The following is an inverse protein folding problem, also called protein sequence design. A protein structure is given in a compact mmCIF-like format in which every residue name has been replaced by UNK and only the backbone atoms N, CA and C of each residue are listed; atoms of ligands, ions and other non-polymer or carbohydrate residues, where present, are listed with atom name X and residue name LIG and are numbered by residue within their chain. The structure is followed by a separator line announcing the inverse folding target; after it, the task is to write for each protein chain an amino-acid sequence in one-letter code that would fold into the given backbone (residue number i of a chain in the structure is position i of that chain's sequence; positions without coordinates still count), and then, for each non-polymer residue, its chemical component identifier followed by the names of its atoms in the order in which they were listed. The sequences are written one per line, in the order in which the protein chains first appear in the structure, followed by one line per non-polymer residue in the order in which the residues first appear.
data_IF_939078105843
#
_entry.id   IF_939078105843
#
_cell.length_a   1.000
_cell.length_b   1.000
_cell.length_c   1.000
_cell.angle_alpha   90.00
_cell.angle_beta   90.00
_cell.angle_gamma   90.00
#
_symmetry.space_group_name_H-M   'P 1'
#
loop_
_entity.id
_entity.type
_entity.pdbx_description
1 polymer ?
#
# COMPACT_ATOMS: atom_id res chain seq x y z
N UNK A 1 -7.79 37.40 -11.42
CA UNK A 1 -7.99 36.07 -10.56
C UNK A 1 -6.74 35.09 -9.97
N UNK A 2 -5.54 36.01 -8.86
CA UNK A 2 -4.12 35.86 -9.16
C UNK A 2 -4.73 34.59 -8.25
N UNK A 3 -3.58 33.39 -8.45
CA UNK A 3 -3.60 32.15 -7.77
C UNK A 3 -2.05 33.19 -6.60
N UNK A 4 -1.72 33.04 -5.46
CA UNK A 4 -0.94 33.18 -4.82
C UNK A 4 0.71 33.32 -5.66
N UNK A 5 1.51 33.51 -4.74
CA UNK A 5 2.82 32.87 -5.49
C UNK A 5 3.31 31.75 -4.85
N UNK A 6 3.90 30.81 -5.90
CA UNK A 6 3.86 29.28 -5.92
C UNK A 6 4.64 29.08 -4.26
N UNK A 7 4.34 28.42 -3.52
CA UNK A 7 5.20 27.67 -2.47
C UNK A 7 6.60 27.40 -3.24
N UNK A 8 7.31 28.06 -2.68
CA UNK A 8 8.82 27.56 -3.30
C UNK A 8 9.04 26.41 -2.20
N UNK A 9 8.82 25.49 -2.52
CA UNK A 9 8.95 24.04 -1.88
C UNK A 9 10.47 23.96 -1.80
N UNK A 10 10.80 23.60 -0.74
CA UNK A 10 12.43 23.44 -0.50
C UNK A 10 12.94 22.46 -1.01
N UNK A 11 13.90 21.73 -1.39
CA UNK A 11 14.45 20.70 -1.77
C UNK A 11 14.45 19.76 -0.52
N UNK A 12 13.56 18.91 -1.08
CA UNK A 12 13.34 17.87 -0.13
C UNK A 12 13.97 16.70 0.19
N UNK A 13 14.83 16.72 0.30
CA UNK A 13 15.98 15.60 0.56
C UNK A 13 15.70 14.06 0.65
N UNK A 14 14.58 14.10 1.10
CA UNK A 14 13.88 12.54 1.88
C UNK A 14 12.99 12.21 0.73
N UNK A 15 12.92 12.85 -0.52
CA UNK A 15 12.16 12.32 -1.37
C UNK A 15 12.26 11.05 -2.37
N UNK A 16 13.68 11.06 -2.75
CA UNK A 16 14.24 9.80 -3.48
C UNK A 16 14.09 8.82 -2.25
N UNK A 17 14.19 8.86 -1.17
CA UNK A 17 13.81 7.86 -0.37
C UNK A 17 12.44 7.36 0.05
N UNK A 18 11.81 8.01 0.02
CA UNK A 18 10.05 7.83 -0.19
C UNK A 18 10.11 7.12 -1.14
N UNK A 19 10.53 7.77 -2.43
CA UNK A 19 9.79 6.52 -3.58
C UNK A 19 10.74 5.39 -3.85
N UNK A 20 11.65 5.02 -3.22
CA UNK A 20 12.61 3.60 -2.96
C UNK A 20 11.50 2.94 -2.08
N UNK A 21 10.94 3.53 -1.29
CA UNK A 21 10.54 2.53 -0.25
C UNK A 21 8.57 1.85 -0.75
N UNK A 22 8.29 2.90 -1.41
CA UNK A 22 7.34 3.29 -1.73
C UNK A 22 6.71 1.86 -3.15
N UNK A 23 7.53 2.10 -3.95
CA UNK A 23 8.04 1.13 -5.14
C UNK A 23 8.13 -0.35 -4.52
N UNK A 24 9.16 -0.23 -3.39
CA UNK A 24 9.10 -1.91 -3.00
C UNK A 24 8.25 -2.43 -2.18
N UNK A 25 7.32 -1.18 -1.82
CA UNK A 25 6.27 -1.92 -0.78
C UNK A 25 4.92 -2.00 -1.47
N UNK A 26 4.95 -1.22 -2.78
CA UNK A 26 3.59 -1.87 -3.97
C UNK A 26 3.91 -2.45 -4.72
N UNK A 27 5.39 -3.06 -4.92
CA UNK A 27 5.91 -4.42 -5.47
C UNK A 27 5.13 -5.66 -4.18
N UNK A 28 5.53 -6.01 -3.14
CA UNK A 28 4.82 -6.77 -2.35
C UNK A 28 3.57 -6.50 -2.17
N UNK A 29 2.96 -5.86 -2.03
CA UNK A 29 1.36 -5.61 -2.25
C UNK A 29 0.99 -6.21 -3.53
N UNK A 30 1.26 -5.93 -4.51
CA UNK A 30 1.03 -6.66 -6.01
C UNK A 30 1.66 -7.60 -6.44
N UNK A 31 2.30 -8.57 -5.66
CA UNK A 31 2.11 -9.53 -5.67
C UNK A 31 1.25 -10.56 -4.71
N UNK A 32 0.84 -10.34 -3.07
CA UNK A 32 0.07 -10.34 -2.31
C UNK A 32 -1.25 -10.89 -3.19
N UNK A 33 -1.79 -9.40 -4.27
CA UNK A 33 -3.13 -8.98 -4.68
C UNK A 33 -2.64 -9.96 -5.89
N UNK A 34 -1.92 -10.52 -6.23
CA UNK A 34 -1.80 -11.08 -7.48
C UNK A 34 -1.76 -12.50 -7.51
N UNK A 35 -1.28 -13.05 -6.29
CA UNK A 35 -2.24 -14.28 -6.06
C UNK A 35 -3.44 -14.58 -5.59
N UNK A 36 -3.66 -13.73 -4.99
CA UNK A 36 -5.00 -13.62 -5.08
C UNK A 36 -6.24 -13.45 -6.35
N UNK A 37 -5.83 -12.91 -7.25
CA UNK A 37 -6.67 -12.72 -8.28
C UNK A 37 -6.08 -14.12 -9.31
N UNK A 38 -4.93 -14.92 -9.25
CA UNK A 38 -4.76 -16.12 -10.07
C UNK A 38 -5.70 -16.82 -8.86
N UNK A 39 -6.23 -17.31 -7.85
CA UNK A 39 -6.63 -17.95 -7.18
C UNK A 39 -8.14 -18.31 -7.44
N UNK A 40 -8.36 -16.96 -7.53
CA UNK A 40 -9.76 -16.61 -8.20
C UNK A 40 -9.51 -16.96 -9.98
N UNK A 41 -9.08 -17.29 -10.57
CA UNK A 41 -9.23 -16.93 -11.72
C UNK A 41 -8.80 -18.60 -12.25
N UNK A 42 -8.07 -19.50 -11.32
CA UNK A 42 -7.96 -20.92 -11.59
C UNK A 42 -8.60 -21.51 -10.95
N UNK A 43 -9.35 -21.37 -9.94
CA UNK A 43 -10.56 -21.93 -9.22
C UNK A 43 -11.25 -20.97 -8.46
N UNK A 44 -12.11 -20.77 -9.00
CA UNK A 44 -13.16 -19.77 -8.38
C UNK A 44 -13.92 -20.71 -7.48
N UNK A 45 -14.41 -22.23 -7.51
CA UNK A 45 -15.01 -22.99 -6.79
C UNK A 45 -14.28 -22.59 -4.98
N UNK A 46 -12.94 -22.92 -4.78
CA UNK A 46 -12.94 -22.96 -3.92
C UNK A 46 -13.14 -21.36 -2.89
N UNK A 47 -12.70 -20.32 -4.06
CA UNK A 47 -13.27 -19.16 -3.79
C UNK A 47 -14.48 -18.97 -2.96
N UNK A 48 -15.79 -19.99 -3.49
CA UNK A 48 -16.85 -19.72 -3.18
C UNK A 48 -17.06 -20.57 -1.81
N UNK A 49 -16.05 -21.28 -1.71
CA UNK A 49 -16.34 -21.82 -0.11
C UNK A 49 -16.87 -21.15 0.93
N UNK A 50 -17.68 -21.29 2.29
CA UNK A 50 -17.87 -20.73 3.55
C UNK A 50 -17.07 -20.80 4.43
N UNK A 51 -15.96 -19.97 4.59
CA UNK A 51 -15.41 -19.45 5.54
C UNK A 51 -15.70 -18.68 6.60
N UNK A 52 -15.63 -18.77 7.77
CA UNK A 52 -16.30 -17.48 9.11
C UNK A 52 -17.78 -16.75 8.24
N UNK A 53 -18.06 -18.07 8.06
CA UNK A 53 -19.90 -17.28 7.77
C UNK A 53 -20.08 -16.60 6.63
N UNK A 54 -18.80 -16.33 5.70
CA UNK A 54 -18.71 -15.66 4.32
C UNK A 54 -17.81 -16.60 3.51
N UNK A 55 -17.78 -16.03 1.86
CA UNK A 55 -17.22 -16.91 1.11
C UNK A 55 -15.22 -16.60 1.47
N UNK A 56 -14.92 -17.92 1.07
CA UNK A 56 -13.57 -17.35 1.27
C UNK A 56 -12.90 -16.26 0.22
N UNK A 57 -13.49 -15.67 -0.85
CA UNK A 57 -13.14 -13.99 -1.81
C UNK A 57 -13.17 -13.38 -0.51
N UNK A 58 -14.56 -12.80 -0.26
CA UNK A 58 -14.67 -11.86 1.05
C UNK A 58 -13.72 -12.00 2.04
N UNK A 59 -13.50 -13.46 3.16
CA UNK A 59 -12.46 -13.27 3.73
C UNK A 59 -11.18 -12.55 3.62
N UNK A 60 -10.74 -13.44 2.43
CA UNK A 60 -9.40 -13.03 1.99
C UNK A 60 -9.26 -11.89 1.21
N UNK A 61 -10.30 -11.22 0.42
CA UNK A 61 -10.50 -9.77 0.25
C UNK A 61 -10.33 -8.74 1.30
N UNK A 62 -10.89 -9.17 2.47
CA UNK A 62 -10.65 -8.54 3.70
C UNK A 62 -9.68 -8.45 4.62
N UNK A 63 -8.50 -9.53 4.47
CA UNK A 63 -7.40 -10.24 4.57
C UNK A 63 -6.40 -8.55 4.11
N UNK A 64 -6.35 -8.78 2.47
CA UNK A 64 -5.73 -8.10 1.69
C UNK A 64 -5.65 -6.37 2.25
N UNK A 65 -7.17 -5.81 2.52
CA UNK A 65 -7.25 -4.73 3.03
C UNK A 65 -7.00 -4.47 3.99
N UNK A 66 -7.21 -5.42 4.91
CA UNK A 66 -5.93 -4.93 6.45
C UNK A 66 -4.84 -4.64 5.87
N UNK A 67 -4.06 -5.63 5.14
CA UNK A 67 -2.67 -5.62 4.58
C UNK A 67 -2.40 -4.41 4.09
N UNK A 68 -3.21 -3.84 2.90
CA UNK A 68 -2.58 -2.61 2.57
C UNK A 68 -2.19 -1.42 3.52
N UNK A 69 -3.65 -1.53 4.24
CA UNK A 69 -4.10 -0.33 5.97
C UNK A 69 -2.21 -0.34 6.61
N UNK A 70 -1.87 -1.53 6.77
CA UNK A 70 -0.63 -1.56 7.55
C UNK A 70 0.32 -0.98 7.06
N UNK A 71 0.50 -1.74 5.64
CA UNK A 71 1.39 -1.00 4.77
C UNK A 71 1.24 0.49 4.54
N UNK A 72 0.35 0.89 4.73
CA UNK A 72 0.34 2.56 4.27
C UNK A 72 0.84 2.86 5.98
N UNK A 73 0.79 2.31 7.24
CA UNK A 73 0.77 3.05 8.17
C UNK A 73 2.21 2.77 8.19
N UNK A 74 2.85 1.74 7.67
CA UNK A 74 4.12 1.36 7.71
C UNK A 74 5.19 2.71 7.14
N UNK A 75 4.62 2.45 5.63
CA UNK A 75 5.10 3.86 4.30
C UNK A 75 5.21 5.15 5.18
N UNK A 76 4.22 5.31 6.02
CA UNK A 76 4.29 6.87 6.72
C UNK A 76 5.17 6.92 7.61
N UNK A 77 5.19 6.16 8.47
CA UNK A 77 5.86 5.89 10.13
C UNK A 77 7.78 6.07 9.38
N UNK A 78 7.40 5.25 8.56
CA UNK A 78 9.22 5.39 7.86
C UNK A 78 9.52 6.50 7.50
N UNK A 79 8.45 7.47 6.15
CA UNK A 79 8.42 8.43 5.60
C UNK A 79 9.01 9.70 6.28
N UNK A 80 7.88 9.65 7.86
CA UNK A 80 7.90 10.85 8.83
C UNK A 80 9.39 10.73 9.67
N UNK A 81 9.91 9.35 9.66
CA UNK A 81 11.07 9.33 10.22
C UNK A 81 12.36 9.51 9.43
N UNK A 82 12.18 9.29 8.19
CA UNK A 82 13.48 9.88 7.28
C UNK A 82 13.36 11.79 7.20
N UNK A 83 12.11 11.78 6.79
CA UNK A 83 12.18 13.75 6.88
C UNK A 83 12.83 14.02 7.61
N UNK A 84 12.28 13.28 9.19
CA UNK A 84 12.95 14.33 10.36
C UNK A 84 14.32 13.77 10.46
N UNK A 85 14.95 12.85 9.80
CA UNK A 85 16.30 12.70 10.04
C UNK A 85 17.17 13.44 8.75
N UNK A 86 16.41 13.93 8.08
CA UNK A 86 17.26 14.54 6.30
C UNK A 86 17.00 15.58 6.28
N UNK A 87 15.78 16.45 6.85
CA UNK A 87 15.98 17.57 7.02
C UNK A 87 15.84 18.58 8.57
N UNK A 88 16.26 17.51 9.81
CA UNK A 88 16.79 18.33 10.67
C UNK A 88 18.30 18.63 10.56
#
# INVERSE_FOLDING_TARGET
MGHGPAVKLGKDNAAGYKSKIGISMFIVYTLTYFGFVIINAVNPALMQETVLGQTLAVTYGFGLLIFALVLAVIYNHLCTAAEKRMNA
#
